data_IF_529258702142
#
_entry.id   IF_529258702142
#
_cell.length_a   1.000
_cell.length_b   1.000
_cell.length_c   1.000
_cell.angle_alpha   90.00
_cell.angle_beta   90.00
_cell.angle_gamma   90.00
#
_symmetry.space_group_name_H-M   'P 1'
#
loop_
_entity.id
_entity.type
_entity.pdbx_description
1 polymer ?
#
# COMPACT_ATOMS: atom_id res chain seq x y z
N UNK A 1 -29.69 25.30 3.82
CA UNK A 1 -28.22 24.87 2.29
C UNK A 1 -28.60 23.65 2.00
N UNK A 2 -29.10 23.74 0.61
CA UNK A 2 -29.57 22.21 0.18
C UNK A 2 -28.83 21.32 -0.28
N UNK A 3 -28.29 20.49 0.87
CA UNK A 3 -27.20 19.23 0.00
C UNK A 3 -27.75 18.80 -1.34
N UNK A 4 -26.66 18.78 -2.45
CA UNK A 4 -27.07 18.26 -3.29
C UNK A 4 -26.40 17.34 -3.71
N UNK A 5 -27.04 16.16 -3.01
CA UNK A 5 -26.67 14.52 -3.60
C UNK A 5 -27.44 14.29 -4.80
N UNK A 6 -26.66 12.88 -5.60
CA UNK A 6 -27.28 12.54 -7.15
C UNK A 6 -28.56 12.07 -7.08
N UNK A 7 -29.34 12.29 -8.29
CA UNK A 7 -30.46 12.68 -8.37
C UNK A 7 -31.90 11.48 -7.68
N UNK A 8 -31.27 10.57 -7.46
CA UNK A 8 -31.54 9.18 -6.82
C UNK A 8 -31.20 8.88 -4.76
N UNK A 9 -30.88 10.43 -4.38
CA UNK A 9 -30.58 10.32 -3.08
C UNK A 9 -29.38 9.60 -2.61
N UNK A 10 -28.15 9.74 -2.58
CA UNK A 10 -27.32 9.42 -1.80
C UNK A 10 -27.37 9.76 -0.55
N UNK A 11 -26.74 8.77 0.32
CA UNK A 11 -26.50 8.87 1.73
C UNK A 11 -24.62 9.86 1.68
N UNK A 12 -24.63 10.93 2.14
CA UNK A 12 -22.90 11.29 2.87
C UNK A 12 -22.71 10.68 4.64
N UNK A 13 -22.14 9.59 4.47
CA UNK A 13 -22.20 9.20 5.69
C UNK A 13 -20.69 9.65 6.43
N UNK A 14 -21.39 10.23 7.84
CA UNK A 14 -20.32 11.14 8.88
C UNK A 14 -18.74 10.73 8.40
N UNK A 15 -17.71 11.70 8.05
CA UNK A 15 -16.60 11.33 7.93
C UNK A 15 -15.48 10.92 8.97
N UNK A 16 -14.77 9.84 8.76
CA UNK A 16 -13.52 9.93 10.06
C UNK A 16 -12.41 10.19 9.93
N UNK A 17 -11.97 11.34 9.29
CA UNK A 17 -10.77 11.72 8.54
C UNK A 17 -10.19 12.65 9.98
N UNK A 18 -9.34 11.71 10.85
CA UNK A 18 -8.81 12.17 11.51
C UNK A 18 -7.55 13.62 11.46
N UNK A 19 -6.94 13.48 10.12
CA UNK A 19 -6.15 13.76 9.34
C UNK A 19 -5.90 14.84 8.91
N UNK A 20 -7.34 15.38 8.73
CA UNK A 20 -7.98 15.66 7.10
C UNK A 20 -6.72 17.24 7.15
N UNK A 21 -6.23 17.87 8.33
CA UNK A 21 -5.58 19.41 8.60
C UNK A 21 -4.51 19.12 8.85
N UNK A 22 -3.92 18.36 9.30
CA UNK A 22 -2.28 18.13 9.24
C UNK A 22 -1.61 18.07 8.17
N UNK A 23 -0.44 19.02 8.35
CA UNK A 23 0.22 19.54 7.51
C UNK A 23 1.13 18.10 6.78
N UNK A 24 1.34 18.28 5.19
CA UNK A 24 2.43 16.86 5.03
C UNK A 24 3.92 17.70 5.32
N UNK A 25 4.36 16.18 5.42
CA UNK A 25 5.91 16.51 6.28
C UNK A 25 6.94 15.44 5.25
N UNK A 26 8.13 15.93 5.58
CA UNK A 26 8.66 14.47 4.88
C UNK A 26 9.03 13.51 5.72
N UNK A 27 9.37 12.30 5.65
CA UNK A 27 9.31 11.28 6.68
C UNK A 27 10.97 10.98 6.67
N UNK A 28 11.34 10.92 8.32
CA UNK A 28 12.85 10.56 8.49
C UNK A 28 13.17 9.44 7.73
N UNK A 29 14.67 9.54 6.97
CA UNK A 29 14.89 8.11 6.52
C UNK A 29 15.53 7.41 7.87
N UNK A 30 15.10 5.74 7.12
CA UNK A 30 14.93 4.82 7.86
C UNK A 30 16.48 4.14 7.55
N UNK A 31 16.89 3.16 8.48
CA UNK A 31 18.43 2.65 8.44
C UNK A 31 17.96 1.56 8.12
N UNK A 32 16.45 0.81 8.66
CA UNK A 32 16.21 -0.74 8.22
C UNK A 32 15.14 -0.27 8.01
N UNK A 33 14.25 -1.63 6.96
CA UNK A 33 13.02 -1.52 6.56
C UNK A 33 12.44 -3.14 6.55
N UNK A 34 11.70 -3.78 7.08
CA UNK A 34 10.90 -5.08 7.01
C UNK A 34 10.17 -4.74 5.80
N UNK A 35 10.05 -5.76 4.65
CA UNK A 35 9.93 -5.63 3.82
C UNK A 35 9.05 -7.07 3.43
N UNK A 36 7.80 -7.05 4.14
CA UNK A 36 6.44 -8.49 3.79
C UNK A 36 6.18 -8.67 2.27
N UNK A 37 6.84 -10.06 2.60
CA UNK A 37 6.97 -11.01 1.10
C UNK A 37 5.21 -11.42 0.96
N UNK A 38 4.62 -11.11 1.58
CA UNK A 38 3.10 -11.55 1.81
C UNK A 38 2.57 -10.70 2.11
N UNK A 39 1.99 -9.34 1.80
CA UNK A 39 1.10 -8.15 2.51
C UNK A 39 -0.04 -7.86 0.99
N UNK A 40 -0.61 -9.19 0.26
CA UNK A 40 -1.73 -8.98 -0.29
C UNK A 40 -2.24 -10.53 -0.36
N UNK A 41 -3.64 -10.35 -0.56
CA UNK A 41 -4.73 -11.58 -0.98
C UNK A 41 -4.50 -12.69 -1.72
N UNK A 42 -3.49 -12.45 -2.70
CA UNK A 42 -3.11 -13.77 -3.83
C UNK A 42 -1.85 -14.73 -2.93
N UNK A 43 -2.15 -15.56 -3.93
CA UNK A 43 -0.76 -16.24 -3.21
C UNK A 43 0.89 -16.13 -3.10
N UNK A 44 1.22 -16.76 -1.83
CA UNK A 44 2.54 -16.35 -1.32
C UNK A 44 3.61 -16.32 -2.35
N UNK A 45 4.65 -15.25 -2.09
CA UNK A 45 5.41 -14.55 -2.95
C UNK A 45 6.83 -15.74 -3.09
N UNK A 46 8.34 -16.31 -3.77
CA UNK A 46 9.02 -16.33 -3.34
C UNK A 46 10.20 -15.61 -3.31
N UNK A 47 11.12 -15.44 -2.68
CA UNK A 47 12.05 -14.38 -2.70
C UNK A 47 13.21 -14.48 -3.89
N UNK A 48 13.22 -13.65 -4.37
CA UNK A 48 14.20 -13.30 -5.58
C UNK A 48 15.79 -13.12 -5.29
N UNK A 49 16.14 -12.77 -3.89
CA UNK A 49 17.23 -12.28 -3.84
C UNK A 49 17.45 -12.92 -2.58
N UNK A 50 18.66 -13.40 -2.49
CA UNK A 50 19.11 -13.62 -1.07
C UNK A 50 19.96 -12.85 -0.07
N UNK A 51 20.34 -13.27 0.81
CA UNK A 51 20.74 -12.92 2.38
C UNK A 51 22.35 -12.34 1.59
N UNK A 52 22.10 -10.91 2.35
CA UNK A 52 23.41 -9.99 1.88
C UNK A 52 23.48 -9.03 0.43
N UNK A 53 22.89 -9.50 -0.77
CA UNK A 53 22.59 -9.20 -2.19
C UNK A 53 22.14 -7.94 -2.10
N UNK A 54 22.32 -6.81 -2.66
CA UNK A 54 22.60 -5.32 -2.91
C UNK A 54 21.39 -5.34 -3.88
N UNK A 55 20.04 -4.48 -2.64
CA UNK A 55 18.97 -4.58 -3.82
C UNK A 55 18.69 -2.92 -4.28
N UNK A 56 18.09 -2.73 -5.26
CA UNK A 56 17.51 -0.82 -5.67
C UNK A 56 16.03 -0.86 -5.13
N UNK A 57 15.95 0.47 -4.88
CA UNK A 57 14.84 1.17 -4.97
C UNK A 57 14.29 0.25 -6.12
N UNK A 58 12.81 -0.44 -6.14
CA UNK A 58 12.03 -0.37 -7.30
C UNK A 58 12.67 -1.79 -7.49
N UNK A 59 13.26 -2.24 -7.05
CA UNK A 59 13.51 -3.67 -7.49
C UNK A 59 12.98 -4.52 -7.23
N UNK A 60 12.09 -5.88 -8.16
CA UNK A 60 11.37 -6.57 -7.15
C UNK A 60 12.37 -7.49 -6.88
N UNK A 61 11.92 -7.93 -5.58
CA UNK A 61 12.74 -8.87 -4.30
C UNK A 61 11.84 -10.23 -4.04
N UNK A 62 10.57 -10.40 -4.50
CA UNK A 62 9.83 -11.45 -4.54
C UNK A 62 8.53 -11.75 -5.20
N UNK A 63 8.47 -12.63 -5.99
CA UNK A 63 7.46 -13.45 -7.35
C UNK A 63 6.79 -14.62 -6.72
N UNK A 64 5.71 -14.79 -8.01
CA UNK A 64 5.02 -15.78 -7.58
C UNK A 64 4.33 -16.27 -9.17
N UNK A 65 4.17 -17.71 -9.90
CA UNK A 65 4.03 -17.85 -10.99
C UNK A 65 2.39 -18.03 -10.74
N UNK A 66 1.60 -17.75 -9.60
CA UNK A 66 -0.02 -17.85 -9.80
C UNK A 66 0.01 -16.88 -10.21
N UNK A 67 -1.58 -17.00 -10.90
CA UNK A 67 -2.94 -16.35 -11.43
C UNK A 67 -3.26 -15.12 -10.85
N UNK A 68 -3.09 -15.09 -9.11
CA UNK A 68 -3.72 -13.97 -8.25
C UNK A 68 -2.65 -14.19 -7.48
N UNK A 69 -1.62 -13.24 -7.67
CA UNK A 69 -0.89 -12.71 -7.07
C UNK A 69 -0.06 -11.46 -7.09
N UNK A 70 0.58 -10.40 -6.30
CA UNK A 70 1.65 -9.29 -6.22
C UNK A 70 3.15 -9.23 -6.37
N UNK A 71 3.76 -9.28 -7.45
CA UNK A 71 5.03 -9.19 -7.44
C UNK A 71 5.30 -8.14 -5.87
N UNK A 72 6.57 -8.07 -4.93
CA UNK A 72 7.12 -7.21 -4.31
C UNK A 72 8.61 -7.15 -4.42
#
# INVERSE_FOLDING_TARGET
MRILTFGRGGVHPPESKLTKDKQIENMEEVEEVLVPLHQHTGAPTQPLVKPKDTVKKGQKIGDSDAKVTSPV
#
